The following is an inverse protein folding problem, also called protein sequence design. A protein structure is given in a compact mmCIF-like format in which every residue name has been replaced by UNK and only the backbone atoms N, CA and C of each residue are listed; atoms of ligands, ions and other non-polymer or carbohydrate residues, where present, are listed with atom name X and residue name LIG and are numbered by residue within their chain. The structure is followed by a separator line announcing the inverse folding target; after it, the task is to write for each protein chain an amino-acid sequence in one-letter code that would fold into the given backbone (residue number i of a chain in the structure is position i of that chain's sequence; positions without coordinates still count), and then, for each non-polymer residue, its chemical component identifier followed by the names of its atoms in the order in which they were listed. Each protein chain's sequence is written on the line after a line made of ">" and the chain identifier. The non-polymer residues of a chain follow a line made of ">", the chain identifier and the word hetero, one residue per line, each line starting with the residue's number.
data_IF_633520939726
#
_entry.id   IF_633520939726
#
_cell.length_a   1.000
_cell.length_b   1.000
_cell.length_c   1.000
_cell.angle_alpha   90.00
_cell.angle_beta   90.00
_cell.angle_gamma   90.00
#
_symmetry.space_group_name_H-M   'P 1'
#
loop_
_entity.id
_entity.type
_entity.pdbx_description
1 polymer ?
#
# COMPACT_ATOMS: atom_id res chain seq x y z
N UNK A 1 -4.57 11.53 -18.30
CA UNK A 1 -3.76 13.02 -18.10
C UNK A 1 -3.20 12.89 -18.74
N UNK A 2 -2.35 14.04 -19.20
CA UNK A 2 -1.68 14.39 -20.42
C UNK A 2 -0.31 15.28 -19.80
N UNK A 3 0.82 14.66 -20.10
CA UNK A 3 2.39 15.03 -18.14
C UNK A 3 1.77 16.37 -18.87
N UNK A 4 1.75 17.70 -19.23
CA UNK A 4 1.31 19.14 -19.63
C UNK A 4 0.43 19.18 -18.67
N UNK A 5 -0.41 18.89 -18.18
CA UNK A 5 -1.05 18.85 -16.93
C UNK A 5 -0.91 18.66 -15.92
N UNK A 6 0.15 18.21 -15.60
CA UNK A 6 0.84 18.26 -14.18
C UNK A 6 2.28 18.56 -13.79
N UNK A 7 1.94 19.38 -12.56
CA UNK A 7 3.10 20.27 -11.93
C UNK A 7 4.69 19.18 -11.78
N UNK A 8 4.96 19.17 -12.68
CA UNK A 8 6.46 18.32 -12.51
C UNK A 8 7.27 18.70 -10.95
N UNK A 9 7.33 19.88 -10.59
CA UNK A 9 8.15 20.00 -9.25
C UNK A 9 7.53 19.22 -7.97
N UNK A 10 5.97 19.30 -8.15
CA UNK A 10 5.24 18.68 -6.74
C UNK A 10 5.40 17.20 -6.92
N UNK A 11 5.69 17.20 -8.96
CA UNK A 11 5.63 15.18 -8.78
C UNK A 11 6.79 14.79 -8.31
N UNK A 12 7.85 15.49 -8.41
CA UNK A 12 9.11 15.62 -7.99
C UNK A 12 9.62 15.15 -6.18
N UNK A 13 8.80 15.96 -6.04
CA UNK A 13 8.43 16.31 -4.03
C UNK A 13 7.99 14.99 -3.65
N UNK A 14 6.95 14.63 -4.43
CA UNK A 14 5.55 13.27 -4.21
C UNK A 14 6.22 11.96 -4.45
N UNK A 15 7.94 12.19 -5.78
CA UNK A 15 8.12 10.93 -5.90
C UNK A 15 8.51 9.59 -5.20
N UNK A 16 8.46 10.15 -4.21
CA UNK A 16 9.61 9.14 -2.83
C UNK A 16 7.98 8.55 -2.32
N UNK A 17 7.16 9.36 -2.32
CA UNK A 17 6.34 8.41 -2.05
C UNK A 17 5.08 7.71 -2.61
N UNK A 18 5.09 8.35 -3.76
CA UNK A 18 4.46 7.50 -5.28
C UNK A 18 5.43 6.04 -5.07
N UNK A 19 6.82 5.72 -5.06
CA UNK A 19 7.62 4.60 -5.13
C UNK A 19 6.86 3.76 -3.70
N UNK A 20 6.97 4.67 -3.16
CA UNK A 20 6.66 3.32 -1.59
C UNK A 20 5.57 2.41 -2.13
N UNK A 21 4.31 3.73 -2.29
CA UNK A 21 2.98 3.20 -2.53
C UNK A 21 2.87 2.40 -3.88
N UNK A 22 3.27 2.39 -4.79
CA UNK A 22 3.13 2.32 -5.98
C UNK A 22 4.23 1.73 -6.82
N UNK A 23 5.11 1.36 -6.38
CA UNK A 23 6.69 0.78 -6.55
C UNK A 23 7.12 -0.71 -6.87
N UNK A 24 6.07 -1.68 -5.73
CA UNK A 24 6.05 -2.89 -5.78
C UNK A 24 5.22 -3.26 -7.01
N UNK A 25 5.54 -4.26 -7.77
CA UNK A 25 4.65 -5.13 -8.49
C UNK A 25 4.55 -6.49 -8.52
N UNK A 26 4.07 -7.34 -8.50
CA UNK A 26 3.54 -8.43 -8.75
C UNK A 26 3.54 -9.18 -10.55
N UNK A 27 3.68 -9.93 -10.57
CA UNK A 27 3.49 -10.63 -11.68
C UNK A 27 2.55 -10.31 -12.24
N UNK A 28 1.35 -10.83 -11.82
CA UNK A 28 0.18 -11.22 -12.17
C UNK A 28 -0.92 -9.78 -11.76
N UNK A 29 -0.33 -8.66 -11.23
CA UNK A 29 -0.83 -7.32 -10.75
C UNK A 29 -0.36 -6.21 -11.07
N UNK A 30 -1.48 -4.80 -11.08
CA UNK A 30 -1.00 -3.66 -11.48
C UNK A 30 0.04 -3.20 -10.36
N UNK A 31 0.76 -2.41 -11.13
CA UNK A 31 2.00 -1.63 -9.97
C UNK A 31 0.97 -0.90 -8.45
N UNK A 32 1.61 -1.42 -7.27
CA UNK A 32 0.63 -0.41 -6.32
C UNK A 32 -0.58 -1.83 -5.64
N UNK A 33 -0.52 -3.07 -6.22
CA UNK A 33 -1.96 -3.74 -5.89
C UNK A 33 -1.15 -4.35 -4.91
N UNK A 34 -2.51 -4.45 -4.27
CA UNK A 34 -2.64 -5.37 -2.67
C UNK A 34 -3.28 -6.85 -3.25
N UNK A 35 -3.00 -7.92 -3.51
CA UNK A 35 -3.54 -9.22 -4.01
C UNK A 35 -4.06 -9.78 -2.79
N UNK A 36 -4.69 -11.04 -2.91
CA UNK A 36 -5.64 -11.75 -2.11
C UNK A 36 -4.66 -12.70 -0.86
N UNK A 37 -3.49 -12.86 -1.34
CA UNK A 37 -2.71 -13.49 -0.78
C UNK A 37 -1.81 -12.16 0.62
N UNK A 38 -1.89 -11.13 -0.32
CA UNK A 38 -1.49 -10.18 1.42
C UNK A 38 -2.27 -9.94 2.41
N UNK A 39 -3.88 -9.91 1.60
CA UNK A 39 -4.89 -9.34 3.14
C UNK A 39 -4.76 -11.05 3.61
N UNK A 40 -4.70 -12.40 2.82
CA UNK A 40 -4.37 -13.72 4.01
C UNK A 40 -3.39 -13.92 4.87
N UNK A 41 -2.36 -13.46 3.88
CA UNK A 41 -1.14 -13.20 5.59
C UNK A 41 -1.72 -11.66 6.26
N UNK A 42 -2.25 -10.83 6.37
CA UNK A 42 -2.36 -10.04 7.47
C UNK A 42 -3.25 -10.76 8.34
N UNK A 43 -4.73 -11.11 7.97
CA UNK A 43 -5.46 -11.97 8.36
C UNK A 43 -4.66 -13.18 9.33
N UNK A 44 -3.97 -13.85 8.84
CA UNK A 44 -2.67 -14.87 9.41
C UNK A 44 -2.25 -14.48 10.53
N UNK A 45 -1.29 -13.34 10.28
CA UNK A 45 -0.91 -12.94 11.67
C UNK A 45 -1.53 -12.04 12.66
N UNK A 46 -3.17 -11.47 12.55
CA UNK A 46 -3.90 -11.38 13.49
C UNK A 46 -4.60 -12.63 14.28
N UNK A 47 -4.30 -13.47 13.26
CA UNK A 47 -4.91 -14.64 14.26
C UNK A 47 -4.04 -15.42 15.00
N UNK A 48 -2.49 -15.02 15.09
CA UNK A 48 -1.75 -15.58 15.54
C UNK A 48 -1.35 -14.54 17.10
N UNK A 49 -0.15 -15.92 17.81
CA UNK A 49 -0.29 -15.19 19.58
C UNK A 49 0.95 -13.88 18.96
N UNK A 50 1.47 -13.38 18.17
CA UNK A 50 2.02 -12.32 18.05
C UNK A 50 0.99 -11.26 18.01
N UNK A 51 -0.19 -11.35 17.71
CA UNK A 51 -1.30 -9.92 17.30
C UNK A 51 -1.90 -9.88 18.82
N UNK A 52 -1.68 -10.74 20.26
CA UNK A 52 -2.67 -10.66 21.16
C UNK A 52 -3.16 -9.83 21.84
N UNK A 53 -2.57 -8.18 21.83
CA UNK A 53 -2.65 -6.96 22.25
C UNK A 53 -2.98 -6.15 21.13
N UNK A 54 -3.56 -6.85 19.80
CA UNK A 54 -4.20 -6.01 19.28
C UNK A 54 -5.79 -6.91 18.99
N UNK A 55 -6.51 -5.75 19.54
CA UNK A 55 -8.31 -5.23 19.25
C UNK A 55 -8.74 -4.15 19.33
N UNK A 56 -10.09 -4.59 19.04
CA UNK A 56 -10.54 -3.21 18.41
C UNK A 56 -9.57 -1.91 17.20
N UNK A 57 -9.16 -2.52 16.21
CA UNK A 57 -8.14 -1.73 15.24
C UNK A 57 -9.14 -1.96 14.06
N UNK A 58 -8.78 -0.77 13.50
CA UNK A 58 -9.21 -1.02 11.55
C UNK A 58 -7.24 -0.80 10.98
N UNK A 59 -6.84 -2.36 10.82
CA UNK A 59 -5.35 -2.82 10.12
C UNK A 59 -5.56 -2.51 8.70
N UNK A 60 -5.69 -1.40 7.97
CA UNK A 60 -5.53 -1.21 6.19
C UNK A 60 -4.22 -2.31 5.71
N UNK A 61 -4.49 -2.93 4.70
CA UNK A 61 -3.39 -3.61 4.08
C UNK A 61 -4.03 -3.28 2.89
N UNK A 62 -2.96 -2.27 2.18
CA UNK A 62 -3.29 -1.10 1.26
C UNK A 62 -2.69 -0.61 0.41
N UNK A 63 -0.89 -0.97 0.53
CA UNK A 63 0.28 -0.14 0.19
C UNK A 63 0.20 1.15 0.28
N UNK A 64 -0.40 1.57 1.80
CA UNK A 64 -0.13 2.70 2.75
C UNK A 64 -1.11 3.79 1.99
N UNK A 65 -2.03 3.26 1.48
CA UNK A 65 -3.19 4.20 0.17
C UNK A 65 -3.94 5.34 2.04
N UNK A 66 -4.24 4.63 2.90
CA UNK A 66 -5.13 4.92 3.80
C UNK A 66 -4.35 6.16 4.99
N UNK A 67 -2.91 6.61 4.40
CA UNK A 67 -2.39 7.25 5.39
C UNK A 67 -1.81 8.49 4.61
N UNK A 68 -1.44 8.45 3.44
CA UNK A 68 -1.75 10.13 2.12
C UNK A 68 -2.69 10.63 1.82
#
# INVERSE_FOLDING_TARGET
>A
MVQENVDQAAMEVYRPVQVLCQGLKRDDLPYGSVGPDDIAQGIAFLASDAAKTISGVMMPIDNAWSTI
#
